data_IF_865616896026
#
_entry.id   IF_865616896026
#
_cell.length_a   1.000
_cell.length_b   1.000
_cell.length_c   1.000
_cell.angle_alpha   90.00
_cell.angle_beta   90.00
_cell.angle_gamma   90.00
#
_symmetry.space_group_name_H-M   'P 1'
#
loop_
_entity.id
_entity.type
_entity.pdbx_description
1 polymer ?
#
# COMPACT_ATOMS: atom_id res chain seq x y z
N UNK A 1 -5.52 7.21 -23.80
CA UNK A 1 -5.25 5.92 -23.28
C UNK A 1 -4.14 5.98 -21.85
N UNK A 2 -5.03 5.15 -20.91
CA UNK A 2 -4.14 5.04 -19.10
C UNK A 2 -3.17 4.06 -19.90
N UNK A 3 -2.31 4.54 -19.19
CA UNK A 3 -0.70 3.70 -19.04
C UNK A 3 -0.58 3.04 -17.94
N UNK A 4 -0.37 1.67 -18.21
CA UNK A 4 -0.40 0.32 -17.51
C UNK A 4 1.14 1.03 -16.07
N UNK A 5 1.26 1.04 -15.01
CA UNK A 5 1.83 1.56 -14.09
C UNK A 5 2.45 -0.12 -13.67
N UNK A 6 1.39 -1.03 -13.32
CA UNK A 6 2.19 -2.28 -13.03
C UNK A 6 1.52 -3.21 -13.68
N UNK A 7 1.84 -4.37 -13.80
CA UNK A 7 1.90 -5.66 -14.17
C UNK A 7 2.44 -6.89 -13.84
N UNK A 8 1.66 -7.60 -13.61
CA UNK A 8 2.01 -9.01 -13.07
C UNK A 8 1.11 -10.42 -14.34
N UNK A 9 2.44 -11.56 -14.46
CA UNK A 9 1.54 -12.56 -15.76
C UNK A 9 2.42 -13.23 -14.88
N UNK A 10 1.19 -14.30 -14.81
CA UNK A 10 1.70 -15.86 -14.40
C UNK A 10 2.44 -16.00 -13.11
N UNK A 11 2.19 -14.72 -11.94
CA UNK A 11 2.80 -15.33 -10.92
C UNK A 11 2.69 -16.55 -9.90
N UNK A 12 3.39 -17.31 -9.67
CA UNK A 12 3.72 -18.50 -8.62
C UNK A 12 4.40 -18.23 -7.94
N UNK A 13 4.04 -18.76 -6.76
CA UNK A 13 4.96 -18.49 -5.28
C UNK A 13 4.30 -20.06 -4.26
N UNK A 14 5.43 -20.35 -3.51
CA UNK A 14 5.08 -21.50 -2.93
C UNK A 14 6.01 -21.13 -1.86
N UNK A 15 5.25 -21.21 -0.56
CA UNK A 15 5.58 -21.63 0.92
C UNK A 15 6.03 -23.29 1.52
N UNK A 16 6.83 -23.68 1.54
CA UNK A 16 7.25 -25.49 1.90
C UNK A 16 6.23 -26.09 0.94
N UNK A 17 5.08 -26.80 1.69
CA UNK A 17 4.32 -27.14 0.43
C UNK A 17 2.70 -26.48 0.13
N UNK A 18 2.56 -25.28 0.44
CA UNK A 18 1.84 -24.54 -0.04
C UNK A 18 2.00 -23.69 -0.96
N UNK A 19 1.22 -23.83 -1.97
CA UNK A 19 0.91 -23.00 -3.12
C UNK A 19 0.17 -21.68 -2.78
N UNK A 20 0.80 -20.52 -2.20
CA UNK A 20 0.09 -19.23 -2.33
C UNK A 20 -0.32 -18.55 -3.81
N UNK A 21 0.69 -18.50 -4.56
CA UNK A 21 -0.24 -18.21 -6.04
C UNK A 21 0.42 -19.17 -7.20
N UNK A 22 -0.77 -19.12 -7.87
CA UNK A 22 -0.97 -20.28 -8.94
C UNK A 22 -1.25 -19.82 -10.39
N UNK A 23 -0.41 -18.95 -10.67
CA UNK A 23 -0.72 -18.22 -11.71
C UNK A 23 -1.52 -17.02 -11.96
N UNK A 24 -0.91 -16.19 -10.71
CA UNK A 24 -1.98 -14.77 -10.54
C UNK A 24 -1.26 -13.80 -11.73
N UNK A 25 -2.03 -13.10 -12.81
CA UNK A 25 -1.86 -12.49 -13.40
C UNK A 25 -3.05 -11.13 -13.44
N UNK A 26 -2.53 -9.81 -13.31
CA UNK A 26 -3.33 -8.45 -13.31
C UNK A 26 -2.78 -7.63 -14.15
N UNK A 27 -3.30 -6.31 -14.21
CA UNK A 27 -2.77 -4.81 -14.63
C UNK A 27 -3.30 -3.84 -13.94
N UNK A 28 -2.48 -2.41 -13.47
CA UNK A 28 -3.02 -1.50 -12.73
C UNK A 28 -3.03 -0.65 -13.65
N UNK A 29 -3.79 0.43 -14.23
CA UNK A 29 -3.39 1.68 -14.82
C UNK A 29 -3.32 2.88 -13.93
N UNK A 30 -2.40 4.45 -14.28
CA UNK A 30 -1.89 4.97 -13.68
C UNK A 30 -2.93 5.74 -13.13
N UNK A 31 -3.19 6.34 -11.64
CA UNK A 31 -3.87 6.72 -10.77
C UNK A 31 -5.23 6.00 -10.19
N UNK A 32 -5.37 4.56 -10.84
CA UNK A 32 -6.60 3.97 -10.12
C UNK A 32 -6.06 3.33 -9.30
N UNK A 33 -7.28 3.04 -8.10
CA UNK A 33 -7.46 2.62 -6.98
C UNK A 33 -7.87 1.11 -7.60
N UNK A 34 -7.23 -0.02 -7.21
CA UNK A 34 -7.30 -1.39 -7.47
C UNK A 34 -7.68 -2.32 -6.29
N UNK A 35 -8.97 -2.95 -6.06
CA UNK A 35 -9.01 -3.34 -4.72
C UNK A 35 -9.08 -5.05 -4.92
N UNK A 36 -8.06 -5.53 -4.52
CA UNK A 36 -7.97 -7.24 -4.17
C UNK A 36 -8.39 -7.78 -3.13
N UNK A 37 -9.46 -8.33 -3.20
CA UNK A 37 -10.17 -9.27 -2.45
C UNK A 37 -10.60 -10.32 -2.13
N UNK A 38 -10.87 -11.07 -1.25
CA UNK A 38 -10.76 -12.65 -1.26
C UNK A 38 -10.87 -13.44 0.01
N UNK A 39 -10.94 -14.30 0.04
CA UNK A 39 -11.34 -15.11 1.44
C UNK A 39 -9.66 -15.08 1.89
N UNK A 40 -9.49 -14.95 3.61
CA UNK A 40 -8.56 -15.31 4.20
C UNK A 40 -7.95 -16.37 3.41
N UNK A 41 -5.91 -16.29 3.34
CA UNK A 41 -5.38 -17.45 2.96
C UNK A 41 -5.28 -17.36 1.55
N UNK A 42 -6.00 -16.96 0.94
CA UNK A 42 -6.46 -16.99 -0.69
C UNK A 42 -5.14 -16.53 -1.28
N UNK A 43 -4.05 -15.85 -0.82
CA UNK A 43 -2.96 -15.42 -1.61
C UNK A 43 -2.97 -13.76 -1.62
N UNK A 44 -3.98 -13.08 -1.01
CA UNK A 44 -3.92 -11.79 -1.23
C UNK A 44 -2.87 -10.75 -0.66
N UNK A 45 -2.27 -11.17 0.61
CA UNK A 45 -0.97 -10.25 0.99
C UNK A 45 0.34 -10.96 0.45
N UNK A 46 0.64 -12.16 -0.03
CA UNK A 46 1.53 -12.71 -0.98
C UNK A 46 1.77 -11.95 -2.50
N UNK A 47 0.56 -12.05 -2.80
CA UNK A 47 0.43 -11.10 -4.11
C UNK A 47 0.89 -10.04 -3.94
N UNK A 48 0.13 -9.22 -2.76
CA UNK A 48 0.93 -7.66 -2.63
C UNK A 48 2.39 -7.52 -2.49
N UNK A 49 2.71 -8.26 -2.02
CA UNK A 49 4.16 -8.32 -1.61
C UNK A 49 5.04 -8.76 -2.69
N UNK A 50 4.39 -9.40 -3.62
CA UNK A 50 5.26 -9.91 -4.47
C UNK A 50 5.19 -8.42 -5.28
N UNK A 51 4.28 -7.76 -6.36
CA UNK A 51 3.90 -6.50 -6.91
C UNK A 51 4.92 -5.60 -6.23
N UNK A 52 5.31 -4.97 -4.66
CA UNK A 52 5.61 -4.31 -4.28
C UNK A 52 7.28 -5.07 -4.32
N UNK A 53 8.19 -5.73 -4.70
CA UNK A 53 9.30 -6.71 -5.09
C UNK A 53 9.38 -6.80 -3.31
N UNK A 54 8.55 -6.75 -2.45
CA UNK A 54 9.30 -7.58 -1.49
C UNK A 54 9.83 -8.66 -1.50
N UNK A 55 8.66 -9.62 -1.82
CA UNK A 55 9.13 -11.27 -2.59
C UNK A 55 9.19 -11.25 -3.64
N UNK A 56 9.96 -12.37 -3.37
CA UNK A 56 10.52 -12.73 -5.50
C UNK A 56 9.35 -14.03 -5.58
N UNK A 57 8.31 -13.79 -6.83
CA UNK A 57 7.99 -14.92 -7.24
C UNK A 57 8.24 -16.18 -7.70
N UNK A 58 8.04 -17.43 -7.60
CA UNK A 58 9.31 -18.31 -8.19
C UNK A 58 9.02 -18.80 -9.40
N UNK A 59 8.09 -18.15 -10.31
CA UNK A 59 7.92 -18.38 -11.64
C UNK A 59 7.15 -17.16 -12.14
N UNK A 60 7.12 -16.30 -13.21
CA UNK A 60 6.25 -15.19 -13.98
C UNK A 60 7.06 -14.38 -13.83
N UNK A 61 6.28 -12.87 -14.17
CA UNK A 61 7.15 -11.27 -14.52
C UNK A 61 6.32 -10.47 -13.53
N UNK A 62 6.80 -9.55 -13.31
CA UNK A 62 6.69 -8.54 -12.73
C UNK A 62 7.15 -7.22 -13.14
N UNK A 63 6.36 -5.92 -13.94
CA UNK A 63 6.82 -5.01 -14.55
C UNK A 63 6.23 -3.79 -13.89
N UNK A 64 6.77 -3.01 -13.30
CA UNK A 64 6.58 -1.30 -12.51
C UNK A 64 7.13 -0.45 -13.04
N UNK A 65 6.46 0.48 -13.50
CA UNK A 65 7.15 1.56 -14.09
C UNK A 65 7.59 1.71 -15.65
N UNK A 66 7.45 0.29 -16.54
CA UNK A 66 7.93 0.11 -17.60
C UNK A 66 9.18 -0.82 -16.92
N UNK A 67 9.58 -1.23 -15.84
CA UNK A 67 11.16 -1.80 -15.56
C UNK A 67 10.46 -3.26 -14.86
N UNK A 68 11.25 -4.29 -15.58
CA UNK A 68 10.71 -5.56 -14.65
C UNK A 68 11.55 -5.68 -13.45
N UNK A 69 10.38 -6.28 -12.31
CA UNK A 69 11.40 -6.33 -10.92
C UNK A 69 11.94 -7.55 -10.29
N UNK A 70 11.22 -8.61 -10.91
CA UNK A 70 11.21 -10.27 -10.24
C UNK A 70 12.71 -10.28 -10.65
N UNK A 71 13.30 -9.70 -11.73
CA UNK A 71 15.05 -10.29 -11.92
C UNK A 71 15.82 -8.96 -10.63
N UNK A 72 15.72 -7.83 -10.46
CA UNK A 72 16.10 -6.88 -9.92
C UNK A 72 17.00 -7.50 -8.49
N UNK A 73 18.17 -7.28 -8.42
CA UNK A 73 18.83 -7.60 -6.90
C UNK A 73 18.46 -6.82 -5.91
N UNK A 74 18.23 -7.48 -4.23
CA UNK A 74 17.25 -6.62 -3.26
C UNK A 74 17.89 -5.59 -3.26
N UNK A 75 19.14 -5.23 -3.20
CA UNK A 75 19.62 -3.71 -3.38
C UNK A 75 18.44 -2.91 -4.26
N UNK A 76 18.64 -2.95 -5.63
CA UNK A 76 17.67 -1.85 -6.55
C UNK A 76 16.20 -2.61 -6.48
N UNK A 77 15.62 -3.27 -5.84
CA UNK A 77 14.32 -3.48 -5.33
C UNK A 77 14.25 -2.78 -4.10
N UNK A 78 14.89 -2.50 -2.77
CA UNK A 78 14.79 -1.75 -2.00
C UNK A 78 15.08 -0.10 -2.52
N UNK A 79 16.01 0.50 -3.27
CA UNK A 79 15.89 1.08 -4.42
C UNK A 79 14.57 2.09 -4.69
N UNK A 80 13.92 0.85 -5.35
CA UNK A 80 12.41 1.09 -6.42
C UNK A 80 11.70 0.90 -4.74
N UNK A 81 11.47 0.63 -3.91
CA UNK A 81 10.54 0.38 -3.09
C UNK A 81 10.32 1.79 -1.60
N UNK A 82 11.67 2.58 -1.91
CA UNK A 82 12.26 3.47 -1.01
C UNK A 82 11.75 4.95 -1.92
N UNK A 83 12.14 4.85 -3.16
CA UNK A 83 11.57 5.95 -3.95
C UNK A 83 10.32 6.18 -5.05
N UNK A 84 9.58 4.90 -4.92
CA UNK A 84 8.79 4.75 -5.58
C UNK A 84 7.30 4.30 -5.01
N UNK A 85 7.11 3.30 -4.11
CA UNK A 85 6.22 3.21 -3.14
C UNK A 85 6.00 3.43 -1.67
N UNK A 86 4.68 3.77 -1.50
CA UNK A 86 4.08 3.58 -0.28
C UNK A 86 3.38 3.10 0.16
N UNK A 87 3.96 2.57 1.47
CA UNK A 87 3.07 1.33 2.24
C UNK A 87 1.96 1.72 3.47
N UNK A 88 1.09 0.84 3.47
CA UNK A 88 0.18 1.42 4.74
C UNK A 88 -0.36 -0.26 5.10
N UNK A 89 -0.21 -0.67 6.35
CA UNK A 89 -0.34 -1.75 6.73
C UNK A 89 -1.94 -1.89 7.98
N UNK A 90 -2.56 -3.36 8.21
CA UNK A 90 -3.31 -2.93 9.03
C UNK A 90 -3.43 -2.36 10.45
N UNK A 91 -2.24 -2.43 11.03
CA UNK A 91 -1.73 -1.72 12.52
C UNK A 91 -0.64 -0.78 12.69
N UNK A 92 -0.66 0.02 11.28
CA UNK A 92 0.02 1.08 11.22
C UNK A 92 1.31 1.29 11.29
N UNK A 93 1.57 -0.15 11.55
CA UNK A 93 2.69 -0.51 12.02
C UNK A 93 4.49 0.88 12.05
N UNK A 94 4.15 1.68 12.99
CA UNK A 94 4.81 3.25 13.66
C UNK A 94 6.06 2.58 13.98
N UNK A 95 7.06 2.93 13.99
CA UNK A 95 8.32 2.90 14.87
C UNK A 95 8.43 3.62 16.29
N UNK A 96 8.27 2.65 17.20
CA UNK A 96 7.47 3.48 18.49
C UNK A 96 8.89 4.56 19.17
N UNK A 97 9.80 4.49 18.90
CA UNK A 97 10.66 4.94 19.26
C UNK A 97 10.99 6.89 19.09
N UNK A 98 10.04 6.27 17.76
CA UNK A 98 10.32 7.83 16.84
C UNK A 98 8.56 8.75 17.33
N UNK A 99 8.67 9.97 17.29
CA UNK A 99 7.21 10.88 17.28
C UNK A 99 6.49 10.33 16.02
N UNK A 100 4.79 10.81 16.06
CA UNK A 100 4.71 11.32 14.74
C UNK A 100 4.90 11.64 13.53
N UNK A 101 5.73 12.66 13.80
CA UNK A 101 6.12 13.60 12.61
C UNK A 101 7.65 13.07 12.07
N UNK A 102 8.23 12.62 13.02
CA UNK A 102 9.12 11.44 12.65
C UNK A 102 8.78 10.11 12.39
N UNK A 103 8.06 10.00 12.15
CA UNK A 103 7.69 8.95 11.39
C UNK A 103 7.26 8.68 10.24
N UNK A 104 6.27 10.09 9.74
CA UNK A 104 6.01 10.53 8.98
C UNK A 104 7.26 11.05 7.64
N UNK A 105 8.37 11.72 8.26
CA UNK A 105 9.02 11.71 7.86
C UNK A 105 9.91 10.72 7.54
N UNK A 106 10.04 9.78 7.97
CA UNK A 106 11.04 8.51 7.71
C UNK A 106 11.09 8.24 6.46
N UNK A 107 10.63 7.67 5.35
CA UNK A 107 10.61 7.61 3.88
C UNK A 107 11.56 8.63 2.83
N UNK A 108 11.27 9.97 3.65
CA UNK A 108 12.25 11.56 3.25
C UNK A 108 13.92 11.04 3.42
N UNK A 109 13.92 10.75 4.59
CA UNK A 109 15.01 10.58 5.72
C UNK A 109 15.81 9.41 5.15
N UNK A 110 15.02 8.20 4.54
CA UNK A 110 15.89 7.54 4.10
C UNK A 110 16.26 7.70 2.49
N UNK A 111 15.72 8.19 1.74
CA UNK A 111 15.62 8.64 0.78
C UNK A 111 16.91 9.75 0.68
N UNK A 112 17.81 10.22 1.52
CA UNK A 112 18.60 11.33 2.00
C UNK A 112 18.18 12.69 1.96
N UNK A 113 17.16 13.17 1.99
CA UNK A 113 16.52 14.39 2.60
C UNK A 113 17.22 14.81 3.89
N UNK A 114 17.26 15.63 4.18
CA UNK A 114 17.99 16.40 5.45
C UNK A 114 16.88 16.19 6.34
N UNK A 115 17.32 16.20 7.62
CA UNK A 115 16.25 16.13 8.73
C UNK A 115 15.35 17.48 8.94
N UNK A 116 15.64 18.50 8.90
CA UNK A 116 14.92 19.65 9.14
C UNK A 116 13.95 20.29 7.40
N UNK A 117 14.00 19.71 6.19
CA UNK A 117 13.19 19.75 5.10
C UNK A 117 12.43 18.72 5.37
N UNK A 118 12.68 17.29 6.05
CA UNK A 118 11.70 16.23 6.19
C UNK A 118 10.50 16.24 6.82
N UNK A 119 10.98 17.00 7.98
CA UNK A 119 10.20 17.21 9.10
C UNK A 119 9.06 18.46 8.66
N UNK A 120 9.76 19.24 8.18
CA UNK A 120 8.82 20.53 7.42
C UNK A 120 7.42 20.04 6.70
N UNK A 121 8.22 19.22 5.80
CA UNK A 121 7.03 18.24 5.19
C UNK A 121 6.41 17.66 5.34
N UNK A 122 6.46 16.31 6.29
CA UNK A 122 6.05 15.63 7.47
C UNK A 122 5.08 16.16 8.15
N UNK A 123 5.34 17.84 8.49
CA UNK A 123 4.23 18.69 9.50
C UNK A 123 3.23 18.77 8.64
N UNK A 124 3.12 19.29 6.82
CA UNK A 124 2.38 19.59 6.63
C UNK A 124 1.19 18.92 6.20
N UNK A 125 1.54 16.90 6.25
CA UNK A 125 0.64 15.90 6.29
C UNK A 125 -0.08 15.59 7.19
N UNK A 126 0.38 16.14 8.67
CA UNK A 126 -1.02 16.77 9.82
C UNK A 126 -2.32 17.44 9.60
N UNK A 127 -2.26 18.42 8.92
CA UNK A 127 -3.44 19.61 8.49
C UNK A 127 -4.61 18.73 7.66
N UNK A 128 -3.94 17.81 6.83
CA UNK A 128 -4.68 17.10 5.42
C UNK A 128 -4.89 16.05 6.66
N UNK A 129 -4.40 14.61 7.33
CA UNK A 129 -4.57 13.71 7.86
C UNK A 129 -5.30 14.43 9.34
N UNK A 130 -6.21 15.22 9.36
CA UNK A 130 -6.55 15.93 10.72
C UNK A 130 -5.70 15.99 11.98
N UNK A 131 -4.68 15.67 12.11
CA UNK A 131 -3.92 15.39 12.73
C UNK A 131 -3.19 16.23 13.96
N UNK A 132 -3.54 17.73 13.64
CA UNK A 132 -2.73 18.76 13.78
C UNK A 132 -2.88 19.32 15.59
N UNK A 133 -1.52 19.03 16.20
CA UNK A 133 -1.09 19.00 17.77
C UNK A 133 -0.74 17.85 17.90
N UNK A 134 -0.59 16.59 17.23
CA UNK A 134 0.00 15.20 17.70
C UNK A 134 1.41 15.12 17.13
N UNK A 135 1.66 16.22 16.53
CA UNK A 135 3.37 16.27 15.64
C UNK A 135 4.61 15.13 16.69
N UNK A 136 4.50 15.44 17.67
CA UNK A 136 5.23 15.15 18.66
C UNK A 136 4.94 13.80 19.51
N UNK A 137 3.72 13.46 19.69
CA UNK A 137 3.21 12.38 20.50
C UNK A 137 3.79 11.10 19.79
N UNK A 138 4.44 10.23 20.17
CA UNK A 138 4.81 8.51 20.52
C UNK A 138 3.43 8.03 20.23
N UNK A 139 3.73 6.55 19.25
CA UNK A 139 2.67 5.89 18.52
C UNK A 139 1.81 5.20 20.06
N UNK A 140 3.14 5.42 21.18
CA UNK A 140 1.51 4.77 21.98
C UNK A 140 0.73 5.79 22.77
N UNK A 141 1.13 6.87 22.40
CA UNK A 141 -0.11 8.10 22.61
C UNK A 141 -1.15 8.62 21.79
N UNK A 142 -1.34 7.70 20.97
CA UNK A 142 -2.20 7.88 19.71
C UNK A 142 -3.26 6.43 19.58
N UNK A 143 -4.24 7.11 19.01
CA UNK A 143 -5.39 6.35 19.48
C UNK A 143 -5.39 5.40 18.12
N UNK A 144 -5.50 3.90 17.70
CA UNK A 144 -5.72 3.57 16.52
C UNK A 144 -6.07 3.93 15.41
N UNK A 145 -6.93 5.02 15.33
CA UNK A 145 -7.44 5.71 14.21
C UNK A 145 -6.39 6.91 13.21
N UNK A 146 -5.34 7.48 14.64
CA UNK A 146 -4.55 8.25 14.95
C UNK A 146 -3.26 7.86 14.17
N UNK A 147 -3.30 6.83 14.75
CA UNK A 147 -1.75 5.81 14.26
C UNK A 147 -2.00 5.46 12.69
N UNK A 148 -3.50 5.09 12.45
CA UNK A 148 -3.16 5.00 10.77
C UNK A 148 -3.55 5.97 10.06
N UNK A 149 -4.05 6.98 10.41
CA UNK A 149 -3.81 7.95 9.82
C UNK A 149 -2.24 8.59 9.99
N UNK A 150 -1.70 8.48 10.99
CA UNK A 150 0.15 8.81 10.66
C UNK A 150 0.71 7.82 9.86
N UNK A 151 0.60 6.45 9.73
CA UNK A 151 0.63 5.52 8.57
C UNK A 151 0.73 5.80 7.29
N UNK A 152 -0.78 6.47 6.58
CA UNK A 152 -1.31 6.77 5.43
C UNK A 152 -0.70 8.29 5.47
N UNK A 153 -0.59 8.92 6.04
CA UNK A 153 0.55 10.35 5.66
C UNK A 153 2.23 9.81 5.38
N UNK A 154 2.87 8.84 6.55
CA UNK A 154 4.01 7.90 5.81
C UNK A 154 4.03 7.79 4.53
N UNK A 155 3.34 6.97 4.16
CA UNK A 155 3.05 5.94 3.17
C UNK A 155 2.96 7.17 1.71
N UNK A 156 2.77 8.32 2.08
CA UNK A 156 2.34 9.54 0.98
C UNK A 156 2.98 10.29 1.08
N UNK A 157 4.13 10.52 2.09
CA UNK A 157 4.46 12.14 2.05
C UNK A 157 5.99 12.28 0.82
N UNK A 158 6.43 10.88 0.25
CA UNK A 158 7.53 10.96 -0.36
C UNK A 158 6.92 11.08 -2.00
N UNK A 159 5.78 11.01 -2.12
CA UNK A 159 4.86 11.14 -3.50
C UNK A 159 5.15 9.71 -4.16
N UNK A 160 4.47 8.95 -3.61
CA UNK A 160 5.05 7.58 -4.51
C UNK A 160 3.91 7.39 -5.68
N UNK A 161 4.35 6.77 -6.50
CA UNK A 161 3.99 6.27 -8.13
C UNK A 161 3.01 4.85 -7.53
N UNK A 162 3.29 4.58 -6.36
CA UNK A 162 2.19 3.27 -6.30
C UNK A 162 2.36 3.20 -4.69
N UNK A 163 0.84 3.30 -4.21
CA UNK A 163 0.82 2.92 -2.55
C UNK A 163 0.15 1.70 -2.60
N UNK A 164 0.58 0.81 -1.60
CA UNK A 164 0.28 -0.26 -1.12
C UNK A 164 -0.05 -0.32 -0.08
N UNK A 165 -1.54 -0.97 0.28
CA UNK A 165 -2.45 -0.79 1.39
C UNK A 165 -2.81 -2.01 1.44
N UNK A 166 -2.57 -3.01 2.60
CA UNK A 166 -2.95 -3.91 3.21
C UNK A 166 -3.75 -4.09 4.50
N UNK A 167 -5.13 -4.19 4.03
CA UNK A 167 -5.94 -4.04 4.95
C UNK A 167 -6.35 -2.95 5.89
N UNK A 168 -5.82 -1.88 5.40
CA UNK A 168 -5.51 -0.18 6.16
C UNK A 168 -6.54 -0.09 7.06
N UNK A 169 -7.81 -0.84 6.90
CA UNK A 169 -8.36 -0.19 8.11
C UNK A 169 -9.09 -1.68 9.38
N UNK A 170 -9.06 -2.80 8.99
CA UNK A 170 -8.41 -4.20 9.66
C UNK A 170 -9.08 -4.31 10.92
N UNK A 171 -8.16 -3.06 11.67
CA UNK A 171 -8.06 -3.30 13.26
C UNK A 171 -8.59 -2.07 13.82
N UNK A 172 -9.66 -1.13 12.80
CA UNK A 172 -10.42 0.11 12.80
C UNK A 172 -12.14 -0.32 13.32
N UNK A 173 -12.65 0.35 14.19
CA UNK A 173 -14.00 0.67 14.45
C UNK A 173 -14.62 1.02 12.97
N UNK A 174 -15.76 0.78 12.37
CA UNK A 174 -16.29 1.04 11.32
C UNK A 174 -16.27 2.32 10.82
N UNK A 175 -16.53 3.56 11.58
CA UNK A 175 -16.75 4.80 11.18
C UNK A 175 -15.39 5.30 11.33
N UNK A 176 -14.51 5.01 12.05
CA UNK A 176 -13.03 5.56 11.98
C UNK A 176 -12.33 4.60 10.75
N UNK A 177 -12.81 3.46 10.40
CA UNK A 177 -12.27 3.08 8.97
C UNK A 177 -12.68 3.67 7.34
N UNK A 178 -14.25 3.62 7.93
CA UNK A 178 -14.42 5.23 6.56
C UNK A 178 -13.69 6.94 6.35
N UNK A 179 -13.38 7.24 7.15
CA UNK A 179 -12.49 8.41 7.43
C UNK A 179 -11.43 8.03 6.94
N UNK A 180 -11.02 7.12 7.75
CA UNK A 180 -9.30 6.64 6.80
C UNK A 180 -9.10 6.36 5.49
N UNK A 181 -10.15 5.43 4.91
CA UNK A 181 -10.95 5.45 3.61
C UNK A 181 -10.81 6.61 3.06
N UNK A 182 -11.36 7.52 3.17
CA UNK A 182 -11.75 8.96 2.84
C UNK A 182 -10.38 9.12 2.41
N UNK A 183 -9.65 9.38 3.75
CA UNK A 183 -8.56 10.47 3.50
C UNK A 183 -7.32 9.46 2.49
N UNK A 184 -7.61 8.24 2.64
CA UNK A 184 -6.37 7.52 1.72
C UNK A 184 -6.75 7.94 0.15
N UNK A 185 -7.93 7.67 -0.48
CA UNK A 185 -8.23 7.50 -1.50
C UNK A 185 -8.07 9.13 -2.08
N UNK A 186 -8.84 10.10 -1.69
CA UNK A 186 -8.90 11.54 -1.41
C UNK A 186 -7.35 12.07 -1.68
N UNK A 187 -6.41 11.70 -0.73
CA UNK A 187 -5.18 11.91 -1.15
C UNK A 187 -4.13 11.42 -1.89
N UNK A 188 -4.21 10.16 -2.13
CA UNK A 188 -3.81 9.42 -3.02
C UNK A 188 -4.15 9.77 -4.43
N UNK A 189 -5.43 10.41 -4.55
CA UNK A 189 -6.29 10.82 -6.00
C UNK A 189 -6.02 12.51 -5.98
N UNK A 190 -5.42 13.27 -5.23
CA UNK A 190 -4.68 14.62 -5.21
C UNK A 190 -3.50 14.49 -5.87
N UNK A 191 -2.36 13.12 -5.52
CA UNK A 191 -0.78 13.15 -5.70
C UNK A 191 -1.27 12.45 -7.21
N UNK A 192 -2.37 12.19 -7.33
CA UNK A 192 -1.87 11.11 -8.83
C UNK A 192 -1.34 9.63 -8.63
N UNK A 193 -1.19 9.26 -6.88
CA UNK A 193 -0.91 7.84 -7.24
C UNK A 193 -1.60 6.66 -7.12
N UNK A 194 -0.95 5.54 -7.86
CA UNK A 194 -1.73 4.02 -8.29
C UNK A 194 -2.16 3.87 -6.61
N UNK A 195 -2.92 3.10 -6.66
CA UNK A 195 -3.21 2.42 -4.97
C UNK A 195 -3.73 0.75 -5.18
N UNK A 196 -3.21 -0.07 -4.54
CA UNK A 196 -3.01 -1.13 -4.94
C UNK A 196 -4.22 -1.29 -3.69
N UNK A 197 -5.19 -1.98 -3.03
CA UNK A 197 -5.66 -1.99 -1.78
C UNK A 197 -6.35 -3.30 -1.58
N UNK A 198 -5.70 -4.31 -0.79
CA UNK A 198 -6.00 -5.74 0.48
C UNK A 198 -7.10 -5.00 0.68
N UNK A 199 -8.10 -6.29 0.88
CA UNK A 199 -9.33 -5.94 1.66
C UNK A 199 -9.83 -7.15 1.76
N UNK A 200 -10.70 -7.88 2.76
CA UNK A 200 -11.70 -8.60 2.70
C UNK A 200 -13.62 -7.84 3.04
N UNK A 201 -13.02 -6.75 3.41
CA UNK A 201 -14.59 -5.82 3.69
C UNK A 201 -15.02 -5.50 2.63
N UNK A 202 -15.72 -5.61 2.10
CA UNK A 202 -16.46 -5.22 0.88
C UNK A 202 -17.19 -3.65 1.00
N UNK A 203 -17.42 -2.85 1.89
CA UNK A 203 -17.01 -1.48 1.85
C UNK A 203 -16.20 -0.71 1.95
N UNK A 204 -14.80 -1.52 2.66
CA UNK A 204 -13.69 -0.74 1.68
C UNK A 204 -13.07 -0.70 0.49
N UNK A 205 -13.86 -2.31 -0.21
CA UNK A 205 -13.43 -2.28 -1.67
C UNK A 205 -14.36 -1.29 -2.48
N UNK A 206 -15.66 -0.57 -1.98
CA UNK A 206 -16.90 0.01 -2.78
C UNK A 206 -15.68 1.10 -2.72
N UNK A 207 -14.12 1.75 -2.01
CA UNK A 207 -13.63 2.85 -2.98
C UNK A 207 -12.77 2.61 -3.45
N UNK A 208 -12.83 1.60 -4.11
CA UNK A 208 -12.16 1.39 -5.40
C UNK A 208 -12.59 1.84 -6.93
N UNK A 209 -11.83 2.19 -7.80
CA UNK A 209 -12.22 1.87 -8.84
C UNK A 209 -12.63 0.88 -9.80
N UNK A 210 -12.42 -0.33 -9.41
CA UNK A 210 -11.93 -1.95 -9.66
C UNK A 210 -11.53 -3.02 -9.16
N UNK A 211 -12.32 -3.69 -8.79
CA UNK A 211 -12.07 -5.31 -8.01
C UNK A 211 -11.55 -6.09 -8.46
N UNK A 212 -10.61 -7.23 -8.47
CA UNK A 212 -10.33 -8.28 -8.27
C UNK A 212 -10.15 -9.21 -7.46
N UNK A 213 -10.89 -10.22 -7.67
CA UNK A 213 -10.61 -11.14 -6.74
C UNK A 213 -9.82 -12.54 -6.68
N UNK A 214 -9.12 -12.83 -5.48
CA UNK A 214 -8.25 -13.94 -5.14
C UNK A 214 -8.73 -15.39 -5.13
N UNK A 215 -8.52 -16.36 -5.34
CA UNK A 215 -9.02 -17.48 -4.47
C UNK A 215 -8.13 -18.56 -5.15
N UNK A 216 -7.45 -18.98 -3.98
CA UNK A 216 -6.44 -20.56 -4.21
C UNK A 216 -5.36 -19.71 -4.75
N UNK A 217 -5.37 -18.61 -4.90
CA UNK A 217 -3.61 -18.30 -5.66
C UNK A 217 -4.05 -17.64 -6.92
N UNK A 218 -5.21 -17.47 -7.61
CA UNK A 218 -5.43 -17.11 -8.87
C UNK A 218 -6.54 -15.85 -8.79
N UNK A 219 -6.41 -14.83 -10.02
CA UNK A 219 -7.11 -13.83 -10.09
C UNK A 219 -7.81 -13.88 -11.06
N UNK A 220 -9.40 -13.75 -10.18
CA UNK A 220 -10.46 -13.93 -11.10
C UNK A 220 -11.24 -12.48 -11.08
N UNK A 221 -11.95 -12.21 -12.10
CA UNK A 221 -13.33 -10.90 -12.43
C UNK A 221 -13.67 -11.25 -11.34
N UNK A 222 -14.33 -10.21 -10.63
CA UNK A 222 -15.85 -10.80 -10.31
C UNK A 222 -16.73 -11.02 -10.99
N UNK A 223 -17.32 -11.94 -10.74
CA UNK A 223 -18.95 -12.08 -11.78
C UNK A 223 -19.64 -10.63 -11.89
N UNK A 224 -19.63 -10.27 -12.94
CA UNK A 224 -21.16 -9.12 -12.73
C UNK A 224 -21.86 -9.27 -12.06
N UNK A 225 -22.65 -9.16 -11.32
CA UNK A 225 -24.20 -9.60 -11.63
C UNK A 225 -25.09 -8.44 -12.43
N UNK A 226 -25.77 -9.86 -12.88
CA UNK A 226 -26.18 -9.52 -13.98
C UNK A 226 -27.51 -9.31 -13.80
#
# INVERSE_FOLDING_TARGET
MTSVVLEARELYKRFGVTDALRGASLTVNAGEVLAVTGPSGSGKSTLLHCLAGILVPDAGEIHVLGERIDRLSEARRSELRRDRFGFVFQFGQLVPELTAEENVALPLLLSGVRREPALRRAREWFGRMRLDGLEKRRSGELSGGQAQRVALARGLVGDPAVLFADEPTGALDSLTGEQVMELLVDSARKQGATVVLVTHDARVAAYADREIMVRDGRVTSPAVAS
#
